data_IF_853083973480
#
_entry.id   IF_853083973480
#
_cell.length_a   1.000
_cell.length_b   1.000
_cell.length_c   1.000
_cell.angle_alpha   90.00
_cell.angle_beta   90.00
_cell.angle_gamma   90.00
#
_symmetry.space_group_name_H-M   'P 1'
#
loop_
_entity.id
_entity.type
_entity.pdbx_description
1 polymer ?
#
# COMPACT_ATOMS: atom_id res chain seq x y z
N UNK A 1 8.07 20.94 8.24
CA UNK A 1 8.23 20.06 7.41
C UNK A 1 7.84 18.47 8.03
N UNK A 2 7.50 17.61 6.84
CA UNK A 2 6.85 16.30 7.67
C UNK A 2 8.24 15.88 7.71
N UNK A 3 8.29 14.67 9.09
CA UNK A 3 9.29 13.62 9.52
C UNK A 3 8.98 12.48 8.81
N UNK A 4 8.17 12.19 7.58
CA UNK A 4 7.55 11.13 6.66
C UNK A 4 8.76 11.56 5.66
N UNK A 5 9.48 9.95 5.42
CA UNK A 5 9.79 9.62 4.45
C UNK A 5 9.69 8.43 3.38
N UNK A 6 9.42 8.49 2.32
CA UNK A 6 9.37 7.43 1.19
C UNK A 6 10.28 6.62 0.91
N UNK A 7 10.13 5.68 0.80
CA UNK A 7 10.91 4.18 0.45
C UNK A 7 10.10 3.02 -0.49
N UNK A 8 10.20 3.04 -1.73
CA UNK A 8 9.53 2.23 -2.23
C UNK A 8 9.90 0.85 -3.12
N UNK A 9 11.18 0.65 -2.51
CA UNK A 9 12.16 -0.50 -2.76
C UNK A 9 11.53 -2.12 -1.84
N UNK A 10 11.69 -2.29 -1.27
CA UNK A 10 11.26 -3.55 -0.19
C UNK A 10 9.99 -3.03 0.77
N UNK A 11 9.21 -3.84 0.71
CA UNK A 11 8.25 -3.62 1.70
C UNK A 11 8.56 -4.26 2.66
N UNK A 12 8.11 -3.21 4.41
CA UNK A 12 8.72 -3.30 5.35
C UNK A 12 8.35 -4.70 6.16
N UNK A 13 8.76 -5.94 6.36
CA UNK A 13 8.52 -6.77 6.59
C UNK A 13 7.62 -6.66 7.90
N UNK A 14 7.65 -5.89 9.09
CA UNK A 14 6.44 -5.45 10.25
C UNK A 14 5.21 -5.18 9.52
N UNK A 15 5.07 -4.62 8.12
CA UNK A 15 3.56 -5.27 7.91
C UNK A 15 2.86 -6.15 8.25
N UNK A 16 3.61 -7.29 7.49
CA UNK A 16 3.54 -8.96 7.70
C UNK A 16 3.00 -9.35 8.85
N UNK A 17 4.31 -9.07 9.75
CA UNK A 17 3.94 -9.39 11.02
C UNK A 17 2.77 -8.80 11.82
N UNK A 18 2.53 -7.76 11.69
CA UNK A 18 1.30 -6.60 11.87
C UNK A 18 0.01 -7.57 11.68
N UNK A 19 -0.01 -7.84 10.34
CA UNK A 19 -1.07 -8.46 10.16
C UNK A 19 -1.89 -9.37 10.30
N UNK A 20 -0.65 -10.36 10.40
CA UNK A 20 -0.79 -11.87 11.40
C UNK A 20 -0.95 -11.57 12.85
N UNK A 21 -0.59 -11.31 13.23
CA UNK A 21 -0.73 -10.85 14.82
C UNK A 21 -2.36 -10.42 14.78
N UNK A 22 -2.98 -9.57 13.72
CA UNK A 22 -3.99 -9.44 14.14
C UNK A 22 -5.09 -10.44 13.49
N UNK A 23 -4.66 -10.92 12.23
CA UNK A 23 -6.25 -11.65 11.73
C UNK A 23 -5.58 -13.22 11.66
N UNK A 24 -4.23 -14.04 11.87
CA UNK A 24 -3.91 -15.05 11.83
C UNK A 24 -2.65 -15.11 11.17
N UNK A 25 -1.73 -16.41 11.56
CA UNK A 25 -0.55 -16.77 10.64
C UNK A 25 -0.95 -17.28 9.12
N UNK A 26 -0.39 -16.71 8.02
CA UNK A 26 -1.28 -17.11 6.42
C UNK A 26 -2.32 -16.60 6.53
N UNK A 27 -2.08 -15.24 6.66
CA UNK A 27 -3.50 -14.72 6.00
C UNK A 27 -2.89 -13.46 5.42
N UNK A 28 -1.92 -13.00 5.44
CA UNK A 28 -1.13 -11.70 4.87
C UNK A 28 -0.47 -11.85 3.73
N UNK A 29 -0.40 -13.42 3.06
CA UNK A 29 0.35 -13.90 1.37
C UNK A 29 1.01 -12.15 0.40
N UNK A 30 -0.26 -11.43 0.71
CA UNK A 30 -0.33 -10.11 0.06
C UNK A 30 0.98 -8.91 0.46
N UNK A 31 1.18 -9.48 1.78
CA UNK A 31 2.16 -8.72 2.42
C UNK A 31 3.58 -9.26 2.37
N UNK A 32 4.25 -10.54 2.21
CA UNK A 32 5.45 -11.38 2.05
C UNK A 32 5.70 -10.53 1.13
N UNK A 33 7.03 -10.20 1.79
CA UNK A 33 8.51 -9.80 0.45
C UNK A 33 8.79 -10.72 -0.45
N UNK A 34 9.02 -12.22 0.09
CA UNK A 34 9.35 -13.27 -0.78
C UNK A 34 8.56 -13.34 -1.35
N UNK A 35 7.11 -13.43 -1.65
CA UNK A 35 6.17 -14.13 -2.50
C UNK A 35 6.10 -13.06 -4.20
N UNK A 36 6.89 -11.85 -4.25
CA UNK A 36 6.58 -10.98 -5.38
C UNK A 36 7.67 -10.14 -5.69
N UNK A 37 9.37 -10.46 -5.71
CA UNK A 37 9.95 -9.98 -6.57
C UNK A 37 10.72 -10.63 -7.57
N UNK A 38 10.56 -11.73 -8.15
CA UNK A 38 10.98 -12.59 -9.21
C UNK A 38 10.51 -11.96 -10.56
N UNK A 39 8.83 -12.44 -10.64
CA UNK A 39 8.28 -12.11 -12.14
C UNK A 39 8.00 -11.23 -12.66
N UNK A 40 7.30 -10.31 -11.42
CA UNK A 40 6.17 -8.76 -11.55
C UNK A 40 5.98 -7.91 -10.52
N UNK A 41 6.95 -7.14 -10.90
CA UNK A 41 7.07 -5.72 -9.59
C UNK A 41 5.72 -5.31 -9.81
N UNK A 42 5.14 -5.33 -9.04
CA UNK A 42 3.58 -5.18 -8.64
C UNK A 42 3.94 -3.64 -8.31
N UNK A 43 2.85 -2.61 -8.23
CA UNK A 43 2.86 -1.11 -7.97
C UNK A 43 3.15 -1.15 -6.12
N UNK A 44 3.63 -0.59 -5.60
CA UNK A 44 3.81 -0.44 -3.98
C UNK A 44 4.50 0.41 -3.65
N UNK A 45 3.74 1.61 -2.65
CA UNK A 45 4.46 2.70 -1.97
C UNK A 45 4.55 2.45 -0.33
N UNK A 46 5.06 2.93 0.30
CA UNK A 46 5.41 3.04 1.77
C UNK A 46 5.88 3.88 2.13
N UNK A 47 5.86 5.03 3.59
CA UNK A 47 6.51 6.00 4.53
C UNK A 47 6.44 5.28 5.52
N UNK A 48 7.85 6.28 6.00
CA UNK A 48 7.90 5.84 7.59
C UNK A 48 8.04 7.68 8.18
N UNK A 49 7.91 7.15 9.57
CA UNK A 49 7.89 8.57 9.93
C UNK A 49 9.57 8.37 11.05
N UNK A 50 10.11 9.05 10.56
CA UNK A 50 11.24 8.50 11.61
C UNK A 50 11.22 8.97 13.01
N UNK A 51 10.56 9.89 13.40
CA UNK A 51 10.53 10.71 14.99
C UNK A 51 9.95 9.17 15.74
N UNK A 52 8.43 8.40 14.87
CA UNK A 52 7.80 8.00 15.94
C UNK A 52 7.64 6.40 15.05
N UNK A 53 8.37 5.98 13.94
CA UNK A 53 8.39 5.10 13.75
C UNK A 53 6.92 4.73 12.82
N UNK A 54 5.89 5.32 13.22
CA UNK A 54 4.58 4.90 11.98
C UNK A 54 4.87 4.85 10.78
N UNK A 55 4.05 4.24 10.38
CA UNK A 55 4.58 3.77 9.02
C UNK A 55 3.00 3.35 7.88
N UNK A 56 2.99 3.96 6.99
CA UNK A 56 1.96 3.81 5.65
C UNK A 56 2.58 2.91 4.82
N UNK A 57 1.92 2.14 3.77
CA UNK A 57 2.00 1.23 3.05
C UNK A 57 0.69 0.99 1.72
N UNK A 58 1.09 1.19 0.43
CA UNK A 58 0.01 0.84 -0.53
C UNK A 58 0.33 -0.36 -0.98
N UNK A 59 -0.27 -1.34 -0.78
CA UNK A 59 0.19 -2.41 -1.55
C UNK A 59 -1.17 -3.15 -2.44
N UNK A 60 -0.98 -4.34 -3.20
CA UNK A 60 -2.31 -4.80 -4.14
C UNK A 60 -2.13 -5.80 -3.61
N UNK A 61 -4.07 -6.35 -3.19
CA UNK A 61 -4.51 -7.09 -2.14
C UNK A 61 -5.32 -8.13 -3.34
N UNK A 62 -5.57 -9.21 -3.42
CA UNK A 62 -6.39 -10.33 -3.77
C UNK A 62 -7.71 -10.44 -3.12
N UNK A 63 -9.45 -9.64 -4.58
CA UNK A 63 -10.69 -10.47 -3.90
C UNK A 63 -10.43 -11.78 -4.07
N UNK A 64 -11.71 -12.53 -3.64
CA UNK A 64 -11.85 -14.09 -3.97
C UNK A 64 -11.73 -14.29 -5.58
N UNK A 65 -11.52 -13.32 -6.33
CA UNK A 65 -11.02 -13.99 -7.77
C UNK A 65 -9.92 -13.78 -7.79
N UNK A 66 -8.79 -14.23 -8.07
CA UNK A 66 -7.12 -14.29 -8.48
C UNK A 66 -6.94 -13.29 -9.27
N UNK A 67 -8.22 -13.05 -10.35
CA UNK A 67 -8.17 -11.94 -11.25
C UNK A 67 -8.37 -9.96 -10.57
N UNK A 68 -9.16 -10.43 -9.88
CA UNK A 68 -9.64 -8.93 -9.41
C UNK A 68 -9.02 -8.43 -8.15
N UNK A 69 -8.01 -7.46 -8.46
CA UNK A 69 -7.28 -6.46 -7.42
C UNK A 69 -7.71 -5.56 -6.76
N UNK A 70 -7.31 -5.07 -5.84
CA UNK A 70 -7.96 -3.94 -5.12
C UNK A 70 -6.31 -3.16 -4.56
N UNK A 71 -6.17 -1.93 -4.25
CA UNK A 71 -5.37 -1.37 -3.50
C UNK A 71 -5.67 -1.03 -2.20
N UNK A 72 -4.66 -2.12 -1.29
CA UNK A 72 -5.57 -1.51 0.11
C UNK A 72 -4.01 -0.57 0.22
N UNK A 73 -4.68 0.26 1.94
CA UNK A 73 -3.60 0.86 2.69
C UNK A 73 -3.86 0.90 4.18
N UNK A 74 -2.42 0.39 4.22
CA UNK A 74 -2.12 -0.23 5.74
C UNK A 74 -1.33 0.92 6.10
N UNK A 75 -1.88 1.41 7.60
CA UNK A 75 -1.18 2.11 8.78
C UNK A 75 -0.67 1.32 9.98
N UNK A 76 0.34 1.80 10.14
CA UNK A 76 1.65 0.75 11.81
C UNK A 76 1.44 2.30 12.83
N UNK A 77 0.14 2.55 13.47
CA UNK A 77 0.49 3.36 14.71
C UNK A 77 1.97 3.23 15.42
N UNK A 78 2.53 4.00 16.08
CA UNK A 78 3.49 4.19 17.05
C UNK A 78 3.12 2.82 18.01
N UNK A 79 2.30 3.02 18.41
CA UNK A 79 1.60 2.00 19.35
C UNK A 79 1.42 1.12 19.53
N UNK A 80 1.56 0.52 18.01
CA UNK A 80 1.38 -1.20 17.17
C UNK A 80 0.25 -1.30 17.11
N UNK A 81 -0.26 -2.53 16.71
CA UNK A 81 -1.29 -2.91 15.64
C UNK A 81 -1.00 -3.02 14.07
N UNK A 82 -2.20 -2.88 13.14
CA UNK A 82 -2.56 -2.21 12.13
C UNK A 82 -4.17 -2.41 11.86
N UNK A 83 -3.38 -1.31 10.62
CA UNK A 83 -5.39 -0.52 10.41
C UNK A 83 -5.45 -0.78 9.10
N UNK A 84 -6.18 -0.90 8.21
CA UNK A 84 -6.89 -1.03 7.02
C UNK A 84 -7.54 0.65 6.91
N UNK A 85 -6.72 1.42 5.95
CA UNK A 85 -7.38 2.53 5.69
C UNK A 85 -8.09 2.72 3.77
N UNK A 86 -9.36 2.50 3.78
CA UNK A 86 -10.18 2.54 2.30
C UNK A 86 -9.82 3.44 2.10
N UNK A 87 -9.14 3.44 0.23
CA UNK A 87 -9.04 4.48 -0.39
C UNK A 87 -10.24 4.40 -1.39
N UNK A 88 -11.51 4.22 -1.36
CA UNK A 88 -12.56 4.30 -2.20
C UNK A 88 -12.39 3.48 -3.33
N UNK A 89 -12.69 3.12 -4.20
CA UNK A 89 -12.89 3.03 -5.68
C UNK A 89 -11.15 2.39 -5.96
N UNK A 90 -10.44 1.50 -6.04
CA UNK A 90 -8.69 0.96 -6.35
C UNK A 90 -9.04 -0.42 -6.97
N UNK A 91 -10.01 -0.76 -7.12
CA UNK A 91 -10.38 -2.10 -8.25
C UNK A 91 -9.93 -1.82 -9.81
N UNK A 92 -9.16 -3.16 -9.80
CA UNK A 92 -8.66 -3.33 -10.91
C UNK A 92 -8.69 -4.63 -11.42
N UNK A 93 -8.59 -5.22 -12.95
CA UNK A 93 -8.32 -6.60 -13.40
C UNK A 93 -6.69 -6.66 -13.74
N UNK A 94 -6.16 -7.36 -12.83
CA UNK A 94 -4.80 -8.03 -13.28
C UNK A 94 -4.23 -7.97 -14.58
N UNK A 95 -3.49 -7.61 -15.35
CA UNK A 95 -2.81 -7.90 -16.60
C UNK A 95 -2.31 -9.16 -16.63
N UNK A 96 -3.00 -10.22 -17.59
CA UNK A 96 -2.14 -11.23 -17.97
C UNK A 96 -1.07 -11.50 -18.78
N UNK A 97 -0.77 -10.13 -19.92
CA UNK A 97 0.10 -9.64 -20.42
C UNK A 97 0.36 -8.13 -20.28
N UNK A 98 1.88 -7.92 -20.94
CA UNK A 98 2.39 -6.32 -20.88
C UNK A 98 1.66 -5.59 -22.09
N UNK A 99 0.86 -6.57 -23.42
CA UNK A 99 0.01 -5.80 -24.03
C UNK A 99 -1.08 -5.33 -23.57
N UNK A 100 -1.83 -5.65 -22.61
CA UNK A 100 -3.18 -5.22 -22.33
C UNK A 100 -3.13 -3.70 -21.38
N UNK A 101 -2.99 -2.90 -22.37
CA UNK A 101 -2.51 -1.37 -22.06
C UNK A 101 -3.91 -0.49 -21.42
N UNK A 102 -5.17 -0.94 -21.70
CA UNK A 102 -5.88 -0.58 -20.69
C UNK A 102 -6.12 -0.94 -19.24
N UNK A 103 -6.03 -2.22 -19.08
CA UNK A 103 -5.71 -2.73 -18.00
C UNK A 103 -4.32 -2.48 -17.20
N UNK A 104 -3.30 -2.12 -17.92
CA UNK A 104 -2.41 -1.69 -17.16
C UNK A 104 -2.69 0.11 -16.81
N UNK A 105 -3.50 0.83 -17.65
CA UNK A 105 -3.80 1.91 -17.44
C UNK A 105 -4.54 1.88 -16.01
N UNK A 106 -5.60 0.76 -16.00
CA UNK A 106 -6.42 0.84 -14.88
C UNK A 106 -5.80 0.68 -13.58
N UNK A 107 -5.06 -0.28 -13.57
CA UNK A 107 -4.00 -0.10 -12.59
C UNK A 107 -3.23 0.08 -11.95
N UNK A 108 -2.33 1.60 -12.98
CA UNK A 108 -1.46 2.45 -12.71
C UNK A 108 -2.65 3.60 -11.93
N UNK A 109 -3.79 4.54 -12.48
CA UNK A 109 -4.53 4.89 -12.19
C UNK A 109 -5.34 4.54 -10.65
N UNK A 110 -5.75 3.31 -10.45
CA UNK A 110 -5.98 2.73 -9.04
C UNK A 110 -4.99 2.68 -8.10
N UNK A 111 -3.48 2.46 -8.87
CA UNK A 111 -2.61 2.71 -7.84
C UNK A 111 -2.03 4.45 -7.22
N UNK A 112 -2.69 5.38 -7.98
CA UNK A 112 -2.52 6.48 -7.88
C UNK A 112 -3.71 7.13 -7.12
N UNK A 113 -4.69 6.80 -6.79
CA UNK A 113 -5.89 6.72 -6.23
C UNK A 113 -5.58 6.27 -4.88
N UNK A 114 -4.74 5.34 -4.71
CA UNK A 114 -4.28 5.04 -3.45
C UNK A 114 -3.30 5.55 -2.38
N UNK A 115 -2.31 6.15 -3.40
CA UNK A 115 -1.23 6.73 -3.22
C UNK A 115 -1.86 8.20 -2.42
N UNK A 116 -2.56 8.44 -3.33
CA UNK A 116 -2.99 10.05 -2.94
C UNK A 116 -3.77 9.85 -1.58
N UNK A 117 -4.84 8.91 -1.32
CA UNK A 117 -5.30 8.79 -0.05
C UNK A 117 -4.25 8.53 1.21
N UNK A 118 -3.13 7.78 1.03
CA UNK A 118 -2.67 7.62 1.80
C UNK A 118 -1.49 8.98 1.97
N UNK A 119 -0.99 9.86 0.93
CA UNK A 119 -0.42 11.06 1.23
C UNK A 119 -1.34 12.64 1.72
N UNK A 120 -2.45 11.93 1.59
CA UNK A 120 -3.60 12.85 1.96
C UNK A 120 -3.75 12.20 3.60
N UNK A 121 -3.83 11.25 4.23
CA UNK A 121 -3.46 10.54 5.33
C UNK A 121 -2.23 10.96 6.07
N UNK A 122 -1.84 11.29 5.76
CA UNK A 122 0.59 11.49 6.23
C UNK A 122 -0.08 13.23 6.42
N UNK A 123 -0.16 13.86 5.18
CA UNK A 123 -0.06 15.09 5.22
C UNK A 123 -1.01 16.21 5.03
N UNK A 124 -2.52 15.43 5.44
CA UNK A 124 -3.44 16.24 5.27
C UNK A 124 -4.10 16.59 3.71
N UNK A 125 -5.24 16.99 3.57
CA UNK A 125 -6.06 17.54 2.27
C UNK A 125 -4.78 18.25 1.62
N UNK A 126 -4.45 19.17 1.50
CA UNK A 126 -3.44 20.02 1.07
C UNK A 126 -2.34 19.82 0.85
N UNK A 127 -1.48 19.17 0.50
CA UNK A 127 -0.17 18.23 1.57
C UNK A 127 1.18 19.61 1.05
N UNK A 128 0.60 21.02 1.75
CA UNK A 128 1.00 22.13 2.36
C UNK A 128 1.17 22.42 3.44
N UNK A 129 2.38 22.41 3.93
CA UNK A 129 2.32 23.37 5.61
C UNK A 129 1.35 24.90 5.16
N UNK A 130 1.10 24.76 6.14
CA UNK A 130 0.17 26.41 6.81
C UNK A 130 1.09 27.32 6.31
N UNK A 131 0.88 28.53 5.83
CA UNK A 131 1.78 29.93 6.15
C UNK A 131 1.99 30.23 7.83
N UNK A 132 3.56 30.48 7.74
CA UNK A 132 3.95 30.43 8.89
C UNK A 132 3.18 31.92 9.77
#
# INVERSE_FOLDING_TARGET
>A
MSNWRRYDSTLFPIFHERFEERWGEGTAPFLNPSVFDEDQPRPRAQWINVDTGASVAVVPIWEDDRKHRSFAVFYLPPAGGIWVLRPGFTQYIEAETQDDAAQLALRNDSFKKAVAHAEEFIFGPEGKQPPS
#
